data_IF_983899015050
#
_entry.id   IF_983899015050
#
_cell.length_a   1.000
_cell.length_b   1.000
_cell.length_c   1.000
_cell.angle_alpha   90.00
_cell.angle_beta   90.00
_cell.angle_gamma   90.00
#
_symmetry.space_group_name_H-M   'P 1'
#
loop_
_entity.id
_entity.type
_entity.pdbx_description
1 polymer ?
#
# COMPACT_ATOMS: atom_id res chain seq x y z
N UNK A 1 -2.19 20.81 -38.85
CA UNK A 1 -3.39 20.90 -39.33
C UNK A 1 -4.23 20.42 -38.45
N UNK A 2 -5.03 21.20 -38.82
CA UNK A 2 -6.89 21.32 -37.76
C UNK A 2 -5.98 22.70 -36.25
N UNK A 3 -6.15 23.44 -36.17
CA UNK A 3 -7.72 24.33 -37.11
C UNK A 3 -8.63 24.38 -35.28
N UNK A 4 -7.56 24.92 -34.79
CA UNK A 4 -8.97 25.69 -33.17
C UNK A 4 -9.39 27.16 -33.34
N UNK A 5 -10.97 26.71 -34.25
CA UNK A 5 -11.40 28.00 -34.54
C UNK A 5 -11.75 29.20 -33.12
N UNK A 6 -11.09 30.43 -33.67
CA UNK A 6 -11.45 31.74 -32.36
C UNK A 6 -13.26 31.82 -32.76
N UNK A 7 -13.63 31.40 -31.50
CA UNK A 7 -14.92 31.82 -31.28
C UNK A 7 -14.50 33.31 -31.07
N UNK A 8 -14.64 34.24 -31.47
CA UNK A 8 -14.72 35.52 -31.68
C UNK A 8 -16.44 36.00 -30.40
N UNK A 9 -16.28 36.23 -29.46
CA UNK A 9 -17.55 36.49 -28.44
C UNK A 9 -17.69 37.95 -28.81
N UNK A 10 -18.61 38.30 -29.49
CA UNK A 10 -19.42 39.86 -29.86
C UNK A 10 -19.57 40.17 -28.34
N UNK A 11 -18.43 40.96 -27.33
CA UNK A 11 -18.89 41.74 -26.79
C UNK A 11 -20.46 42.39 -26.86
N UNK A 12 -21.53 42.43 -26.68
CA UNK A 12 -22.42 43.08 -27.05
C UNK A 12 -22.37 44.56 -26.02
N UNK A 13 -22.49 45.27 -27.09
CA UNK A 13 -21.94 47.06 -26.19
C UNK A 13 -22.97 47.35 -25.30
N UNK A 14 -22.70 46.60 -23.75
CA UNK A 14 -23.37 47.64 -22.82
C UNK A 14 -22.50 49.28 -23.03
N UNK A 15 -23.44 49.98 -22.68
CA UNK A 15 -23.04 51.58 -22.89
C UNK A 15 -21.92 51.54 -21.84
N UNK A 16 -20.76 52.03 -22.42
CA UNK A 16 -19.96 52.11 -21.49
C UNK A 16 -20.23 52.71 -20.13
N UNK A 17 -19.61 52.49 -18.97
CA UNK A 17 -19.89 53.09 -17.88
C UNK A 17 -19.37 54.86 -18.21
N UNK A 18 -18.72 54.73 -19.09
CA UNK A 18 -18.12 56.61 -19.27
C UNK A 18 -19.38 57.35 -20.11
N UNK A 19 -19.51 57.18 -21.18
CA UNK A 19 -20.89 57.46 -21.17
C UNK A 19 -22.08 57.88 -20.50
N UNK A 20 -22.62 57.04 -19.54
CA UNK A 20 -23.29 57.36 -18.36
C UNK A 20 -22.74 58.45 -17.68
N UNK A 21 -21.63 58.38 -17.15
CA UNK A 21 -20.95 59.91 -16.46
C UNK A 21 -20.63 60.68 -17.25
N UNK A 22 -20.56 60.38 -18.82
CA UNK A 22 -20.57 61.82 -19.03
C UNK A 22 -21.94 62.59 -19.48
N UNK A 23 -23.06 61.62 -19.17
CA UNK A 23 -24.59 62.65 -19.31
C UNK A 23 -24.67 63.17 -18.42
N UNK A 24 -24.27 62.71 -17.33
CA UNK A 24 -24.05 62.83 -15.67
C UNK A 24 -23.37 64.01 -15.68
N UNK A 25 -22.36 63.91 -15.84
CA UNK A 25 -21.73 65.19 -15.73
C UNK A 25 -22.19 66.55 -16.40
N UNK A 26 -22.73 66.21 -17.77
CA UNK A 26 -23.22 66.94 -18.69
C UNK A 26 -24.37 68.04 -17.66
N UNK A 27 -25.36 66.69 -17.35
CA UNK A 27 -26.31 67.33 -16.13
C UNK A 27 -25.89 68.26 -15.76
N UNK A 28 -25.51 67.81 -14.78
CA UNK A 28 -24.74 68.49 -13.57
C UNK A 28 -24.38 69.99 -14.27
N UNK A 29 -23.03 69.89 -15.16
CA UNK A 29 -23.02 71.73 -15.69
C UNK A 29 -23.92 71.98 -16.13
N UNK A 30 -25.08 71.57 -16.77
CA UNK A 30 -25.92 72.30 -17.12
C UNK A 30 -26.63 73.01 -16.12
N UNK A 31 -26.51 72.10 -15.10
CA UNK A 31 -27.78 72.60 -13.97
C UNK A 31 -27.27 73.73 -13.22
N UNK A 32 -25.47 73.67 -13.21
CA UNK A 32 -24.82 74.44 -12.17
C UNK A 32 -24.93 75.71 -13.17
N UNK A 33 -24.61 75.69 -14.27
CA UNK A 33 -24.65 76.73 -15.09
C UNK A 33 -25.92 77.67 -15.19
N UNK A 34 -27.42 76.81 -15.04
CA UNK A 34 -28.75 77.40 -14.90
C UNK A 34 -29.06 78.16 -13.43
N UNK A 35 -28.14 77.76 -12.82
CA UNK A 35 -27.94 78.08 -11.03
C UNK A 35 -27.46 79.09 -10.80
N UNK A 36 -26.32 79.00 -11.65
CA UNK A 36 -25.19 80.38 -11.66
C UNK A 36 -25.79 81.80 -12.83
N UNK A 37 -26.41 81.34 -13.57
CA UNK A 37 -27.02 82.41 -14.05
C UNK A 37 -28.18 83.27 -13.77
N UNK A 38 -29.18 82.46 -12.71
CA UNK A 38 -30.01 83.11 -11.77
C UNK A 38 -29.37 83.68 -10.79
N UNK A 39 -28.37 83.44 -10.60
CA UNK A 39 -27.34 84.10 -9.41
C UNK A 39 -27.27 85.11 -9.46
N UNK A 40 -26.63 85.73 -10.99
CA UNK A 40 -26.41 87.30 -11.91
C UNK A 40 -27.34 88.67 -12.15
N UNK A 41 -28.96 87.45 -11.66
CA UNK A 41 -29.66 88.48 -11.43
C UNK A 41 -29.96 88.79 -12.67
N UNK A 42 -29.93 88.14 -13.95
CA UNK A 42 -30.61 87.89 -14.93
C UNK A 42 -31.93 87.10 -14.94
N UNK A 43 -33.12 87.69 -15.48
CA UNK A 43 -34.10 87.41 -15.07
C UNK A 43 -34.68 86.90 -16.45
N UNK A 44 -34.17 85.22 -16.41
CA UNK A 44 -34.75 84.49 -17.61
C UNK A 44 -36.06 84.54 -17.78
N UNK A 45 -37.22 84.95 -16.63
CA UNK A 45 -38.69 85.06 -17.45
C UNK A 45 -39.18 85.96 -17.22
N UNK A 46 -39.45 86.77 -17.65
CA UNK A 46 -40.19 88.12 -17.81
C UNK A 46 -41.23 88.09 -16.51
N UNK A 47 -41.30 88.67 -15.78
CA UNK A 47 -42.50 89.20 -14.61
C UNK A 47 -42.58 88.21 -13.59
N UNK A 48 -41.42 87.31 -12.63
CA UNK A 48 -41.59 87.22 -12.00
C UNK A 48 -40.04 87.41 -11.13
N UNK A 49 -40.02 88.12 -9.73
CA UNK A 49 -38.56 88.64 -9.27
C UNK A 49 -38.30 87.06 -8.40
N UNK A 50 -36.73 87.00 -8.78
CA UNK A 50 -36.25 85.74 -8.01
C UNK A 50 -36.02 86.06 -6.81
N UNK A 51 -36.86 85.70 -5.94
CA UNK A 51 -36.91 85.54 -4.17
C UNK A 51 -36.33 84.54 -3.83
N UNK A 52 -34.82 84.76 -3.28
CA UNK A 52 -34.16 83.50 -2.47
C UNK A 52 -34.21 82.84 -1.10
N UNK A 53 -35.44 83.61 -0.26
CA UNK A 53 -36.39 83.29 0.50
C UNK A 53 -37.41 82.14 0.21
N UNK A 54 -37.87 82.13 -0.92
CA UNK A 54 -38.22 80.86 -1.45
C UNK A 54 -37.62 79.62 -2.13
N UNK A 55 -36.46 79.82 -2.40
CA UNK A 55 -35.62 78.88 -2.24
C UNK A 55 -35.03 77.61 -1.59
N UNK A 56 -36.11 77.84 -0.51
CA UNK A 56 -35.87 76.14 0.65
C UNK A 56 -36.96 75.56 -0.18
N UNK A 57 -38.06 75.80 -0.58
CA UNK A 57 -38.79 75.16 -1.41
C UNK A 57 -38.58 74.01 -2.81
N UNK A 58 -37.63 75.13 -3.16
CA UNK A 58 -36.99 74.02 -4.28
C UNK A 58 -36.26 73.30 -3.66
N UNK A 59 -35.05 73.33 -3.02
CA UNK A 59 -34.79 72.74 -1.76
C UNK A 59 -35.51 71.13 -1.06
N UNK A 60 -37.02 71.26 -0.95
CA UNK A 60 -37.98 70.21 -0.59
C UNK A 60 -38.04 69.44 -1.74
N UNK A 61 -38.15 69.99 -3.31
CA UNK A 61 -38.57 69.37 -4.46
C UNK A 61 -37.54 68.42 -4.67
N UNK A 62 -36.28 68.60 -4.37
CA UNK A 62 -34.96 67.37 -4.10
C UNK A 62 -34.86 66.92 -3.44
N UNK A 63 -35.50 66.79 -2.24
CA UNK A 63 -35.42 65.45 -1.35
C UNK A 63 -36.64 65.01 -1.81
N UNK A 64 -37.52 64.39 -2.88
CA UNK A 64 -37.74 63.22 -3.57
C UNK A 64 -37.12 62.89 -4.35
N UNK A 65 -36.09 63.46 -5.18
CA UNK A 65 -34.75 63.09 -5.96
C UNK A 65 -33.95 62.25 -5.17
N UNK A 66 -33.41 62.87 -4.30
CA UNK A 66 -32.50 62.13 -3.06
C UNK A 66 -32.90 60.96 -2.93
N UNK A 67 -34.34 60.89 -2.59
CA UNK A 67 -34.91 59.41 -1.64
C UNK A 67 -35.22 58.62 -2.94
N UNK A 68 -35.58 59.07 -4.22
CA UNK A 68 -35.43 58.23 -5.01
C UNK A 68 -34.24 57.57 -5.49
N UNK A 69 -33.19 58.21 -5.34
CA UNK A 69 -31.71 57.99 -5.92
C UNK A 69 -30.91 57.07 -5.02
N UNK A 70 -31.99 57.13 -3.25
CA UNK A 70 -30.98 56.63 -2.19
C UNK A 70 -31.67 55.36 -2.34
N UNK A 71 -33.40 54.67 -3.17
CA UNK A 71 -33.81 53.56 -2.90
C UNK A 71 -33.02 52.84 -4.06
N UNK A 72 -32.77 53.53 -5.21
CA UNK A 72 -32.75 53.22 -6.69
C UNK A 72 -30.97 52.28 -6.05
N UNK A 73 -30.30 53.11 -5.17
CA UNK A 73 -28.54 52.89 -4.57
C UNK A 73 -29.13 51.63 -3.65
N UNK A 74 -29.89 51.61 -2.95
CA UNK A 74 -30.16 50.60 -2.04
C UNK A 74 -30.90 49.32 -2.70
N UNK A 75 -31.72 49.13 -3.83
CA UNK A 75 -32.26 48.42 -4.47
C UNK A 75 -30.90 47.89 -5.46
N UNK A 76 -30.06 48.05 -5.98
CA UNK A 76 -28.79 47.91 -6.77
C UNK A 76 -28.31 47.28 -5.76
N UNK A 77 -27.51 47.55 -4.31
CA UNK A 77 -26.96 47.06 -3.95
C UNK A 77 -27.19 45.69 -3.27
N UNK A 78 -28.96 45.86 -3.06
CA UNK A 78 -29.52 44.38 -2.63
C UNK A 78 -29.32 43.59 -3.74
N UNK A 79 -29.49 43.98 -4.62
CA UNK A 79 -29.20 42.85 -5.65
C UNK A 79 -27.59 42.25 -5.89
N UNK A 80 -26.64 42.73 -5.85
CA UNK A 80 -25.64 42.72 -5.67
C UNK A 80 -25.29 41.63 -4.98
N UNK A 81 -25.71 42.14 -3.67
CA UNK A 81 -25.50 40.99 -2.41
C UNK A 81 -26.43 39.91 -2.23
N UNK A 82 -27.20 39.68 -3.31
CA UNK A 82 -27.97 38.14 -3.82
C UNK A 82 -26.94 37.78 -4.58
N UNK A 83 -26.13 38.15 -5.72
CA UNK A 83 -25.63 37.41 -6.39
C UNK A 83 -24.59 37.22 -5.91
N UNK A 84 -23.88 37.73 -4.79
CA UNK A 84 -22.53 37.69 -4.35
C UNK A 84 -22.99 36.00 -3.56
N UNK A 85 -24.10 36.40 -2.59
CA UNK A 85 -24.41 35.11 -2.00
C UNK A 85 -24.70 33.87 -2.21
N UNK A 86 -25.33 33.77 -3.89
CA UNK A 86 -25.16 32.69 -4.95
C UNK A 86 -23.90 32.18 -4.81
N UNK A 87 -23.25 33.04 -5.43
CA UNK A 87 -21.60 32.60 -5.99
C UNK A 87 -20.48 32.55 -4.60
N UNK A 88 -20.34 32.80 -3.73
CA UNK A 88 -20.69 31.85 -2.47
C UNK A 88 -20.94 30.72 -2.46
N UNK A 89 -21.74 30.04 -2.04
CA UNK A 89 -22.63 28.75 -1.90
C UNK A 89 -21.98 28.31 -2.98
N UNK A 90 -22.16 28.57 -4.06
CA UNK A 90 -21.44 27.76 -5.39
C UNK A 90 -20.16 26.99 -5.14
N UNK A 91 -18.90 28.33 -4.55
CA UNK A 91 -17.85 28.44 -4.06
C UNK A 91 -17.72 27.44 -3.19
N UNK A 92 -18.35 27.41 -1.79
CA UNK A 92 -17.74 26.21 -1.07
C UNK A 92 -18.56 25.19 -1.33
N UNK A 93 -19.87 24.91 -2.25
CA UNK A 93 -19.85 23.12 -2.52
C UNK A 93 -18.49 23.05 -3.75
N UNK A 94 -18.20 24.03 -4.32
CA UNK A 94 -16.88 23.31 -5.28
C UNK A 94 -15.42 23.09 -4.49
N UNK A 95 -15.39 23.74 -3.07
CA UNK A 95 -14.93 23.72 -2.54
C UNK A 95 -14.65 22.05 -1.67
N UNK A 96 -16.01 21.90 -1.17
CA UNK A 96 -16.70 20.59 -0.31
C UNK A 96 -16.31 19.55 -1.35
N UNK A 97 -16.25 19.55 -2.29
CA UNK A 97 -16.35 18.80 -3.59
C UNK A 97 -14.78 18.05 -4.03
N UNK A 98 -14.11 19.39 -4.42
CA UNK A 98 -12.76 18.95 -4.30
C UNK A 98 -12.01 18.96 -2.86
N UNK A 99 -12.06 18.80 -1.83
CA UNK A 99 -12.14 18.36 -0.36
C UNK A 99 -12.48 16.39 -0.41
N UNK A 100 -13.66 16.27 -0.60
CA UNK A 100 -13.98 15.07 -1.11
C UNK A 100 -12.90 13.90 -2.06
N UNK A 101 -12.87 14.70 -3.13
CA UNK A 101 -12.12 13.65 -4.06
C UNK A 101 -11.11 13.99 -3.70
N UNK A 102 -10.02 15.12 -2.93
CA UNK A 102 -8.38 14.80 -2.79
C UNK A 102 -8.55 13.67 -1.47
N UNK A 103 -9.68 13.77 -0.99
CA UNK A 103 -9.63 12.68 0.40
C UNK A 103 -9.47 11.24 -0.43
N UNK A 104 -10.15 10.97 -0.95
CA UNK A 104 -10.83 9.79 -1.29
C UNK A 104 -9.49 9.68 -2.67
N UNK A 105 -8.66 10.39 -3.07
CA UNK A 105 -7.33 10.44 -3.96
C UNK A 105 -6.10 10.02 -3.15
N UNK A 106 -6.15 10.54 -1.73
CA UNK A 106 -5.18 10.11 -0.82
C UNK A 106 -5.38 8.82 -0.37
N UNK A 107 -6.74 8.47 0.50
CA UNK A 107 -7.08 7.12 0.74
C UNK A 107 -6.58 6.01 -0.08
N UNK A 108 -6.94 6.26 -1.82
CA UNK A 108 -6.68 5.57 -2.76
C UNK A 108 -5.36 5.27 -2.74
N UNK A 109 -4.36 6.07 -2.65
CA UNK A 109 -2.79 6.30 -2.97
C UNK A 109 -2.21 5.85 -1.33
N UNK A 110 -2.94 5.76 -0.40
CA UNK A 110 -2.53 5.15 0.74
C UNK A 110 -2.80 3.48 0.99
N UNK A 111 -3.56 2.90 0.23
CA UNK A 111 -3.94 1.67 0.08
C UNK A 111 -3.56 1.16 -0.79
N UNK A 112 -3.01 2.10 -1.87
CA UNK A 112 -1.98 1.11 -2.72
C UNK A 112 -0.41 1.20 -2.29
N UNK A 113 -0.12 2.79 -1.70
CA UNK A 113 1.36 2.01 -1.41
C UNK A 113 1.17 1.12 -0.08
N UNK A 114 0.40 0.55 0.87
CA UNK A 114 0.50 -0.46 1.34
C UNK A 114 0.42 -1.72 0.73
N UNK A 115 -0.60 -2.07 0.17
CA UNK A 115 -0.45 -3.30 -1.09
C UNK A 115 1.32 -3.42 -1.53
N UNK A 116 1.76 -2.18 -2.22
CA UNK A 116 2.98 -2.61 -2.74
C UNK A 116 4.17 -2.63 -1.72
N UNK A 117 4.09 -2.22 -0.35
CA UNK A 117 5.21 -2.50 0.65
C UNK A 117 4.50 -4.22 1.54
N UNK A 118 3.70 -4.10 1.48
CA UNK A 118 3.29 -5.53 1.51
C UNK A 118 3.45 -6.38 0.26
N UNK A 119 3.36 -6.34 -1.00
CA UNK A 119 4.10 -7.44 -1.76
C UNK A 119 5.79 -7.42 -1.95
N UNK A 120 6.15 -5.91 -1.79
CA UNK A 120 7.92 -5.93 -2.17
C UNK A 120 8.03 -6.43 -0.62
N UNK A 121 7.31 -6.47 0.78
CA UNK A 121 8.05 -7.10 1.50
C UNK A 121 7.89 -8.84 1.26
N UNK A 122 7.06 -9.43 0.96
CA UNK A 122 6.71 -11.03 0.48
C UNK A 122 7.56 -11.03 -0.48
N UNK A 123 7.75 -10.30 -1.41
CA UNK A 123 9.07 -10.52 -2.60
C UNK A 123 10.30 -10.82 -2.38
N UNK A 124 10.64 -10.07 -1.57
CA UNK A 124 12.12 -9.82 -0.60
C UNK A 124 11.97 -11.11 0.20
N UNK A 125 11.16 -11.29 0.80
CA UNK A 125 11.36 -12.47 1.51
C UNK A 125 11.32 -13.84 1.10
N UNK A 126 10.89 -14.01 -0.05
CA UNK A 126 10.53 -15.02 -1.27
C UNK A 126 12.44 -15.02 -2.00
N UNK A 127 12.90 -14.13 -2.54
CA UNK A 127 14.41 -13.81 -2.15
C UNK A 127 15.33 -14.03 -1.18
N UNK A 128 15.06 -13.89 -0.35
CA UNK A 128 16.02 -14.51 1.05
C UNK A 128 15.85 -15.73 1.32
N UNK A 129 14.53 -16.16 0.99
CA UNK A 129 14.63 -17.81 0.87
C UNK A 129 15.43 -18.15 -0.23
N UNK A 130 14.85 -18.15 -1.25
CA UNK A 130 16.43 -18.63 -1.88
C UNK A 130 17.37 -18.32 -2.17
N UNK A 131 18.42 -17.44 -1.50
CA UNK A 131 19.34 -17.10 -1.35
C UNK A 131 19.72 -17.97 0.20
N UNK A 132 19.25 -18.50 1.08
CA UNK A 132 19.36 -19.43 2.27
C UNK A 132 19.64 -20.83 1.59
N UNK A 133 18.48 -21.14 0.45
CA UNK A 133 18.56 -22.50 -0.16
C UNK A 133 19.63 -22.81 -1.28
N UNK A 134 20.61 -21.37 -1.99
CA UNK A 134 21.81 -21.52 -2.10
C UNK A 134 23.10 -21.32 -1.46
N UNK A 135 22.79 -21.15 0.08
CA UNK A 135 24.08 -20.91 0.82
C UNK A 135 23.71 -22.35 1.81
N UNK A 136 22.82 -22.79 1.84
CA UNK A 136 22.55 -24.43 2.17
C UNK A 136 23.24 -25.45 1.01
N UNK A 137 23.18 -25.20 -0.40
CA UNK A 137 24.18 -26.19 -1.26
C UNK A 137 25.52 -25.65 -1.58
N UNK A 138 26.11 -24.44 -0.98
CA UNK A 138 27.30 -24.29 -0.56
C UNK A 138 28.10 -24.91 0.55
N UNK A 139 27.63 -24.83 1.99
CA UNK A 139 27.65 -26.00 3.16
C UNK A 139 27.56 -26.84 2.74
N UNK A 140 27.18 -27.34 1.96
CA UNK A 140 26.87 -29.21 1.61
C UNK A 140 28.18 -29.17 0.75
N UNK A 141 28.26 -28.30 -0.42
CA UNK A 141 29.43 -28.58 -1.31
C UNK A 141 30.55 -28.86 -0.53
N UNK A 142 30.92 -27.96 1.09
CA UNK A 142 31.97 -27.87 1.71
C UNK A 142 32.40 -28.93 2.41
N UNK A 143 31.01 -29.90 2.84
CA UNK A 143 30.88 -30.93 3.28
C UNK A 143 32.23 -31.71 3.16
N UNK A 144 33.04 -32.21 4.00
CA UNK A 144 34.34 -33.41 3.90
C UNK A 144 34.05 -34.73 5.13
N UNK A 145 33.60 -35.82 4.14
CA UNK A 145 34.00 -37.01 5.24
C UNK A 145 34.94 -37.82 4.42
N UNK A 146 35.56 -38.52 5.27
CA UNK A 146 36.49 -39.09 5.39
C UNK A 146 35.85 -40.80 5.18
N UNK A 147 36.28 -41.37 4.25
CA UNK A 147 36.12 -42.71 3.97
C UNK A 147 37.25 -43.67 3.60
N UNK A 148 38.05 -44.41 3.97
CA UNK A 148 38.89 -45.21 3.80
C UNK A 148 40.15 -44.31 3.41
N UNK A 149 40.48 -43.29 3.86
CA UNK A 149 41.77 -42.28 3.67
C UNK A 149 41.09 -41.05 2.85
N UNK A 150 40.18 -41.69 2.05
CA UNK A 150 39.97 -40.76 0.99
C UNK A 150 38.78 -39.55 1.74
N UNK A 151 39.09 -37.85 1.01
CA UNK A 151 37.99 -37.16 1.09
C UNK A 151 36.94 -37.20 0.31
N UNK A 152 35.90 -37.32 0.75
CA UNK A 152 34.65 -37.01 0.20
C UNK A 152 34.09 -35.85 0.30
N UNK A 153 33.44 -35.55 -0.76
CA UNK A 153 32.63 -34.06 -0.48
C UNK A 153 31.59 -33.65 -1.30
N UNK A 154 30.75 -32.61 -0.51
CA UNK A 154 29.07 -32.74 -0.75
C UNK A 154 28.41 -33.84 -0.51
N UNK A 155 27.50 -34.18 -1.64
CA UNK A 155 26.67 -34.52 -1.39
C UNK A 155 27.05 -36.43 -1.44
N UNK A 156 28.23 -36.70 -1.87
CA UNK A 156 29.12 -37.96 -1.64
C UNK A 156 29.65 -37.99 -0.70
N UNK A 157 29.77 -36.96 0.91
CA UNK A 157 30.52 -36.91 1.53
C UNK A 157 28.72 -37.43 2.64
N UNK A 158 27.86 -36.99 2.79
CA UNK A 158 26.65 -37.38 3.18
C UNK A 158 26.32 -39.05 3.16
N UNK A 159 26.15 -39.54 1.76
CA UNK A 159 25.86 -40.78 1.13
C UNK A 159 26.99 -41.49 2.00
N UNK A 160 27.96 -41.14 2.08
CA UNK A 160 29.53 -42.30 2.81
C UNK A 160 28.68 -42.19 4.40
N UNK A 161 28.44 -41.03 4.40
CA UNK A 161 28.04 -41.02 6.55
C UNK A 161 26.97 -41.76 6.23
N UNK A 162 25.66 -41.71 5.43
CA UNK A 162 24.48 -42.90 5.42
C UNK A 162 24.94 -43.93 5.50
N UNK A 163 25.32 -44.33 4.39
CA UNK A 163 26.32 -45.22 4.35
C UNK A 163 26.87 -46.03 5.85
N UNK A 164 27.74 -45.46 6.94
CA UNK A 164 28.36 -45.54 7.66
C UNK A 164 27.27 -45.88 9.15
N UNK A 165 26.29 -45.05 8.90
CA UNK A 165 25.27 -45.10 9.82
C UNK A 165 24.22 -46.48 9.59
N UNK A 166 23.97 -47.05 8.42
CA UNK A 166 23.45 -47.76 8.07
C UNK A 166 23.77 -49.17 7.96
N UNK A 167 24.88 -49.51 8.18
CA UNK A 167 26.13 -50.35 8.36
C UNK A 167 26.17 -51.05 9.95
N UNK A 168 26.39 -49.75 10.90
CA UNK A 168 26.44 -49.47 12.07
C UNK A 168 25.46 -49.61 13.33
N UNK A 169 23.90 -49.15 12.38
CA UNK A 169 23.33 -49.24 13.36
C UNK A 169 22.14 -50.22 13.41
N UNK A 170 21.66 -50.49 14.30
CA UNK A 170 21.39 -51.71 15.25
C UNK A 170 19.90 -51.50 15.61
N UNK A 171 18.71 -51.90 15.11
CA UNK A 171 16.93 -51.24 15.80
C UNK A 171 16.70 -51.59 16.83
N UNK A 172 17.52 -52.84 17.12
CA UNK A 172 17.40 -54.03 18.77
C UNK A 172 18.78 -53.19 19.71
N UNK A 173 19.16 -51.95 19.06
CA UNK A 173 20.63 -51.40 20.15
C UNK A 173 19.69 -50.91 21.24
N UNK A 174 20.34 -50.34 22.33
CA UNK A 174 19.82 -49.46 23.43
C UNK A 174 19.48 -48.15 23.15
N UNK A 175 18.63 -47.37 23.67
CA UNK A 175 18.62 -45.80 23.21
C UNK A 175 19.83 -44.93 23.24
N UNK A 176 20.97 -45.35 24.39
CA UNK A 176 22.38 -44.92 24.71
C UNK A 176 22.85 -44.96 23.18
N UNK A 177 22.69 -46.06 22.43
CA UNK A 177 23.82 -46.35 21.50
C UNK A 177 23.53 -45.45 20.40
N UNK A 178 21.98 -45.87 20.00
CA UNK A 178 21.42 -44.71 19.08
C UNK A 178 21.56 -43.73 18.68
N UNK A 179 21.51 -42.41 20.61
CA UNK A 179 21.89 -41.72 20.83
C UNK A 179 23.64 -41.49 20.10
N UNK A 180 24.50 -42.24 20.73
CA UNK A 180 25.81 -41.85 20.65
C UNK A 180 26.07 -41.88 19.16
N UNK A 181 25.42 -42.51 18.20
CA UNK A 181 25.77 -42.54 16.75
C UNK A 181 25.04 -41.03 16.18
N UNK A 182 23.86 -40.98 16.70
CA UNK A 182 23.20 -39.85 15.87
C UNK A 182 24.15 -38.86 16.26
N UNK A 183 24.57 -38.68 17.14
CA UNK A 183 25.16 -37.77 18.02
C UNK A 183 26.84 -37.47 17.39
N UNK A 184 27.39 -38.36 16.92
CA UNK A 184 29.36 -38.77 15.98
C UNK A 184 28.13 -37.88 15.01
N UNK A 185 27.51 -38.12 14.25
CA UNK A 185 26.74 -37.78 12.75
C UNK A 185 26.56 -36.49 12.80
N UNK A 186 25.98 -36.32 13.76
CA UNK A 186 25.41 -34.74 14.12
C UNK A 186 26.47 -33.73 14.28
N UNK A 187 27.26 -34.37 15.38
CA UNK A 187 28.87 -32.96 15.10
C UNK A 187 29.60 -32.82 13.61
N UNK A 188 29.65 -34.09 12.97
CA UNK A 188 30.12 -33.52 11.36
C UNK A 188 28.92 -33.04 10.69
N UNK A 189 27.76 -33.13 10.61
CA UNK A 189 27.00 -32.41 9.70
C UNK A 189 26.03 -31.71 10.35
N UNK A 190 26.53 -30.63 11.74
CA UNK A 190 26.30 -30.04 12.59
C UNK A 190 25.65 -28.97 12.16
N UNK A 191 26.65 -27.83 11.42
CA UNK A 191 26.50 -26.79 10.11
C UNK A 191 25.09 -27.12 9.24
N UNK A 192 25.57 -28.16 8.66
CA UNK A 192 24.30 -28.55 7.60
C UNK A 192 22.98 -28.74 7.88
N UNK A 193 22.72 -29.42 9.17
CA UNK A 193 21.23 -29.30 9.68
C UNK A 193 20.71 -28.42 10.38
N UNK A 194 21.75 -27.63 11.43
CA UNK A 194 21.50 -26.32 12.03
C UNK A 194 20.80 -25.59 10.92
N UNK A 195 21.27 -25.25 9.58
CA UNK A 195 21.08 -24.39 8.68
C UNK A 195 19.58 -24.94 7.91
N UNK A 196 19.72 -25.68 7.56
CA UNK A 196 18.68 -26.27 7.31
C UNK A 196 16.89 -26.38 8.05
N UNK A 197 17.37 -26.29 9.45
CA UNK A 197 16.41 -25.63 10.63
C UNK A 197 16.69 -24.35 10.21
N UNK A 198 17.47 -23.45 10.38
CA UNK A 198 17.37 -22.21 10.12
C UNK A 198 15.85 -21.76 9.01
N UNK A 199 16.28 -22.36 8.06
CA UNK A 199 15.43 -21.99 6.69
C UNK A 199 13.95 -22.74 7.18
N UNK A 200 14.18 -23.49 8.01
CA UNK A 200 12.37 -24.10 7.88
C UNK A 200 12.08 -22.91 9.09
N UNK A 201 12.86 -22.36 10.44
CA UNK A 201 12.29 -21.86 11.45
C UNK A 201 11.99 -20.63 10.20
N UNK A 202 12.88 -20.03 9.39
CA UNK A 202 12.46 -18.47 9.04
C UNK A 202 11.23 -18.66 7.82
N UNK A 203 10.83 -20.01 7.43
CA UNK A 203 9.56 -19.92 7.36
C UNK A 203 8.66 -20.04 7.91
N UNK A 204 8.44 -20.45 9.24
CA UNK A 204 7.66 -20.52 9.67
C UNK A 204 7.17 -19.00 11.15
N UNK A 205 8.53 -18.54 11.29
CA UNK A 205 8.62 -17.07 12.16
C UNK A 205 8.75 -16.06 11.07
N UNK A 206 8.74 -16.20 9.65
CA UNK A 206 8.88 -14.64 9.11
C UNK A 206 7.20 -14.50 7.69
N UNK A 207 8.25 -13.75 6.96
CA UNK A 207 6.70 -13.25 6.20
C UNK A 207 6.02 -14.09 5.38
N UNK A 208 6.80 -15.15 4.93
CA UNK A 208 6.33 -15.79 4.49
C UNK A 208 5.64 -17.67 5.12
N UNK A 209 4.87 -17.28 6.02
CA UNK A 209 4.17 -18.26 7.19
C UNK A 209 3.37 -18.78 6.46
N UNK A 210 2.39 -17.85 5.52
CA UNK A 210 1.00 -18.02 5.12
C UNK A 210 1.24 -19.26 4.55
N UNK A 211 2.43 -18.89 3.28
CA UNK A 211 2.90 -20.42 2.22
C UNK A 211 3.74 -21.27 2.66
N UNK A 212 4.08 -21.16 3.85
CA UNK A 212 5.36 -21.96 4.64
C UNK A 212 5.32 -23.23 3.80
N UNK A 213 4.20 -23.86 3.97
CA UNK A 213 4.07 -25.58 3.62
C UNK A 213 4.63 -25.55 1.88
N UNK A 214 4.19 -24.65 1.09
CA UNK A 214 5.00 -24.33 -0.10
C UNK A 214 6.27 -24.45 -0.38
N UNK A 215 6.70 -23.73 0.44
CA UNK A 215 8.23 -23.58 0.54
C UNK A 215 9.14 -24.54 1.22
N UNK A 216 8.56 -24.92 2.44
CA UNK A 216 9.01 -26.21 2.60
C UNK A 216 9.20 -28.01 1.78
N UNK A 217 8.06 -27.56 1.02
CA UNK A 217 7.95 -28.55 -0.28
C UNK A 217 8.80 -28.39 -1.16
N UNK A 218 9.12 -27.33 -1.34
CA UNK A 218 10.34 -26.61 -2.49
C UNK A 218 11.88 -27.32 -1.72
N UNK A 219 11.86 -26.99 -0.49
CA UNK A 219 13.33 -27.09 0.41
C UNK A 219 13.42 -29.00 0.31
N UNK A 220 12.65 -29.17 0.45
CA UNK A 220 12.00 -30.58 0.58
C UNK A 220 12.91 -31.58 -0.84
N UNK A 221 12.43 -30.75 -1.76
CA UNK A 221 12.66 -31.42 -3.18
C UNK A 221 14.28 -31.25 -3.67
N UNK A 222 14.44 -30.88 -2.74
CA UNK A 222 15.84 -30.23 -3.11
C UNK A 222 17.52 -31.30 -2.39
N UNK A 223 16.85 -31.91 -1.36
CA UNK A 223 17.17 -32.98 -0.07
C UNK A 223 16.93 -34.24 -1.15
N UNK A 224 18.24 -35.31 -1.53
CA UNK A 224 18.51 -36.67 -1.58
C UNK A 224 17.65 -37.18 -0.51
N UNK A 225 17.92 -38.31 -0.46
CA UNK A 225 17.10 -39.56 0.11
C UNK A 225 18.02 -39.54 1.72
N UNK A 226 19.56 -39.60 0.78
CA UNK A 226 20.61 -39.47 2.21
C UNK A 226 20.31 -38.81 3.36
N UNK A 227 20.34 -37.65 2.90
CA UNK A 227 20.15 -36.13 3.56
C UNK A 227 18.57 -36.08 4.50
N UNK A 228 17.50 -36.49 3.56
CA UNK A 228 16.35 -36.85 4.32
C UNK A 228 16.75 -37.77 5.39
N UNK A 229 17.44 -38.46 5.42
CA UNK A 229 17.53 -39.94 6.11
C UNK A 229 18.59 -39.72 7.45
N UNK A 230 19.25 -38.74 7.12
CA UNK A 230 20.03 -38.60 8.15
C UNK A 230 19.29 -36.98 8.87
N UNK A 231 19.22 -36.77 8.35
CA UNK A 231 18.06 -35.10 9.32
C UNK A 231 17.08 -36.41 10.24
N UNK A 232 16.31 -37.12 9.56
CA UNK A 232 15.53 -37.75 9.90
C UNK A 232 16.10 -38.53 11.80
N UNK A 233 16.84 -39.28 11.37
CA UNK A 233 18.08 -39.96 12.20
C UNK A 233 18.26 -38.92 13.32
N UNK A 234 18.95 -37.71 12.86
CA UNK A 234 19.16 -36.79 13.84
C UNK A 234 17.93 -36.75 14.64
N UNK A 235 16.69 -36.35 14.09
CA UNK A 235 15.59 -36.30 14.90
C UNK A 235 15.07 -36.89 15.75
N UNK A 236 15.05 -38.11 15.35
CA UNK A 236 14.81 -39.19 16.25
C UNK A 236 15.35 -39.80 16.99
N UNK A 237 16.92 -39.83 17.19
CA UNK A 237 17.84 -40.03 17.85
C UNK A 237 18.90 -39.29 18.84
N UNK A 238 18.73 -38.24 17.78
CA UNK A 238 20.05 -36.99 18.22
C UNK A 238 19.73 -36.17 18.97
N UNK A 239 20.37 -34.76 18.85
CA UNK A 239 20.30 -33.53 19.76
C UNK A 239 19.14 -32.49 19.52
N UNK A 240 18.04 -33.14 18.11
CA UNK A 240 17.25 -32.62 16.99
C UNK A 240 16.07 -33.12 17.42
N UNK A 241 15.91 -34.15 18.35
CA UNK A 241 14.62 -34.29 18.79
C UNK A 241 13.43 -33.40 19.32
N UNK A 242 13.70 -31.78 19.85
CA UNK A 242 13.28 -31.14 20.21
C UNK A 242 12.56 -30.33 18.87
N UNK A 243 12.71 -29.31 18.64
CA UNK A 243 12.23 -28.16 17.96
C UNK A 243 11.70 -28.98 16.65
N UNK A 244 13.01 -29.42 15.69
CA UNK A 244 12.92 -29.93 14.53
C UNK A 244 12.30 -30.78 14.47
N UNK A 245 12.23 -31.91 15.64
CA UNK A 245 10.77 -32.92 14.73
C UNK A 245 9.43 -32.38 15.08
N UNK A 246 9.25 -31.04 15.72
CA UNK A 246 7.93 -30.34 15.69
C UNK A 246 7.30 -29.91 14.09
N UNK A 247 8.59 -29.63 13.88
CA UNK A 247 8.76 -28.86 12.42
C UNK A 247 8.33 -30.11 10.92
N UNK A 248 9.28 -31.13 11.67
CA UNK A 248 9.28 -32.51 10.56
C UNK A 248 7.51 -33.08 10.37
N UNK A 249 7.06 -32.63 11.74
CA UNK A 249 5.51 -33.03 12.08
C UNK A 249 4.59 -32.27 11.00
N UNK A 250 4.72 -31.04 11.36
CA UNK A 250 3.95 -29.72 10.58
C UNK A 250 3.95 -29.98 9.43
N UNK A 251 4.83 -30.12 8.52
CA UNK A 251 5.03 -30.24 7.13
C UNK A 251 5.42 -31.35 6.43
N UNK A 252 4.78 -32.03 7.37
CA UNK A 252 4.93 -33.99 6.64
C UNK A 252 6.50 -33.78 5.89
N UNK A 253 7.91 -33.93 6.74
CA UNK A 253 9.00 -33.14 5.91
C UNK A 253 9.44 -34.68 5.38
N UNK A 254 9.20 -35.78 6.31
CA UNK A 254 10.45 -36.99 5.53
C UNK A 254 9.03 -37.71 4.71
N UNK A 255 8.61 -37.22 3.57
CA UNK A 255 7.47 -37.95 3.21
C UNK A 255 7.65 -38.56 1.79
N UNK A 256 8.81 -38.06 1.20
CA UNK A 256 9.97 -38.61 0.32
C UNK A 256 11.04 -39.83 0.86
N UNK A 257 10.83 -40.30 2.11
CA UNK A 257 11.87 -41.47 2.54
C UNK A 257 11.71 -42.48 2.25
N UNK A 258 12.22 -43.40 1.48
CA UNK A 258 11.56 -44.95 1.09
C UNK A 258 10.82 -45.41 2.17
N UNK A 259 10.08 -46.38 2.60
CA UNK A 259 9.47 -47.10 3.38
C UNK A 259 10.70 -48.20 3.98
N UNK A 260 11.61 -48.44 3.46
CA UNK A 260 13.08 -49.07 3.27
C UNK A 260 13.64 -48.79 4.64
N UNK A 261 14.03 -47.11 4.51
CA UNK A 261 14.83 -46.75 5.41
C UNK A 261 13.88 -46.25 6.45
N UNK A 262 12.48 -46.17 6.27
CA UNK A 262 11.76 -45.57 7.55
C UNK A 262 11.64 -47.27 8.12
N UNK A 263 11.35 -48.11 7.84
CA UNK A 263 11.75 -49.43 8.57
C UNK A 263 12.94 -49.72 9.39
N UNK A 264 13.99 -49.82 8.43
CA UNK A 264 15.29 -50.25 8.70
C UNK A 264 15.88 -49.28 10.01
N UNK A 265 15.49 -47.35 10.09
CA UNK A 265 15.81 -47.16 11.30
C UNK A 265 14.59 -46.93 12.55
N UNK A 266 13.32 -47.46 12.21
CA UNK A 266 12.38 -47.09 13.22
C UNK A 266 12.03 -45.90 13.68
N UNK A 267 12.07 -45.35 12.37
CA UNK A 267 11.16 -43.60 12.44
C UNK A 267 9.97 -43.13 12.70
N UNK A 268 9.36 -44.14 11.88
CA UNK A 268 7.90 -44.10 12.28
C UNK A 268 7.60 -43.97 14.00
N UNK A 269 8.08 -44.87 14.89
CA UNK A 269 8.25 -45.60 16.19
C UNK A 269 8.39 -44.05 17.00
N UNK A 270 9.84 -43.24 16.10
CA UNK A 270 10.47 -42.54 17.00
C UNK A 270 9.66 -40.89 16.60
N UNK A 271 9.36 -40.60 15.13
CA UNK A 271 9.09 -39.58 15.21
C UNK A 271 7.22 -39.41 15.05
N UNK A 272 6.83 -40.57 14.87
CA UNK A 272 4.83 -40.70 14.82
C UNK A 272 4.84 -40.06 12.86
N UNK A 273 3.73 -40.86 12.65
CA UNK A 273 3.28 -40.59 11.44
C UNK A 273 3.20 -39.58 10.62
N UNK A 274 2.57 -38.57 11.09
CA UNK A 274 2.15 -37.31 10.67
C UNK A 274 3.73 -36.45 10.06
N UNK A 275 5.15 -37.19 10.71
CA UNK A 275 6.03 -36.74 10.08
C UNK A 275 6.84 -37.26 8.68
N UNK A 276 5.99 -37.94 8.26
CA UNK A 276 5.82 -38.33 7.00
C UNK A 276 4.66 -38.83 5.62
N UNK A 277 3.79 -38.58 6.55
CA UNK A 277 2.00 -38.61 5.79
C UNK A 277 1.10 -37.40 6.70
N UNK A 278 1.30 -36.37 5.74
CA UNK A 278 -0.21 -35.23 6.01
C UNK A 278 -1.34 -36.07 6.31
N UNK A 279 -1.74 -35.73 7.28
CA UNK A 279 -3.40 -36.01 7.68
C UNK A 279 -4.21 -35.68 6.80
N UNK A 280 -4.71 -36.51 5.92
CA UNK A 280 -5.74 -36.34 4.62
C UNK A 280 -6.99 -35.21 4.83
N UNK A 281 -6.73 -33.98 5.45
CA UNK A 281 -7.28 -32.75 5.99
C UNK A 281 -7.63 -31.95 3.90
N UNK A 282 -6.48 -32.00 3.75
CA UNK A 282 -6.55 -31.39 1.97
C UNK A 282 -7.49 -32.31 0.95
N UNK A 283 -8.88 -32.17 1.07
CA UNK A 283 -9.54 -32.43 0.36
C UNK A 283 -10.71 -30.92 0.11
N UNK A 284 -10.18 -29.95 0.56
CA UNK A 284 -10.42 -28.56 0.22
C UNK A 284 -9.14 -27.58 0.24
N UNK A 285 -8.98 -26.92 -0.85
CA UNK A 285 -8.49 -25.58 -0.99
C UNK A 285 -9.59 -24.62 -1.11
N UNK A 286 -9.63 -23.92 0.20
CA UNK A 286 -10.67 -22.53 0.03
C UNK A 286 -10.28 -21.63 -0.83
N UNK A 287 -10.64 -21.64 -2.13
CA UNK A 287 -10.24 -20.45 -3.06
C UNK A 287 -9.50 -20.56 -4.47
N UNK A 288 -10.15 -22.27 -4.77
CA UNK A 288 -9.58 -22.29 -6.81
C UNK A 288 -10.64 -22.17 -6.94
N UNK A 289 -10.72 -21.01 -7.72
CA UNK A 289 -12.17 -21.09 -9.06
C UNK A 289 -11.71 -21.74 -10.11
N UNK A 290 -12.26 -22.32 -10.82
CA UNK A 290 -11.91 -23.11 -12.24
C UNK A 290 -12.31 -21.96 -13.27
N UNK A 291 -11.19 -21.54 -13.82
CA UNK A 291 -10.92 -21.17 -15.36
C UNK A 291 -11.27 -22.48 -15.77
#
# INVERSE_FOLDING_TARGET
MAGGSAVATKESGKPSIFWFLVMLLAVFVAWWGLVALGATGLNIWPGKEWNFERTGQLGDSFGILSAFMTTLAAFFTYRTLVEEREAYRLQQQRDNRLDRIAKASAERLHKRERQQDEAASLSAAEARFFRMLDLRLAILGEMVFYEDGKPLMGRNAINAMFRTVNTSFDINSSIIEKEKLANRFTYVSAHYHRFTYHIIKDLVDGPLQADAYRYARILRAQLSESELAMIAFTCAYGDGRGRFADFAREFAFFHNLSAKTIKDFGLREALGDAAFERASSEGAVPGAEPT
#
